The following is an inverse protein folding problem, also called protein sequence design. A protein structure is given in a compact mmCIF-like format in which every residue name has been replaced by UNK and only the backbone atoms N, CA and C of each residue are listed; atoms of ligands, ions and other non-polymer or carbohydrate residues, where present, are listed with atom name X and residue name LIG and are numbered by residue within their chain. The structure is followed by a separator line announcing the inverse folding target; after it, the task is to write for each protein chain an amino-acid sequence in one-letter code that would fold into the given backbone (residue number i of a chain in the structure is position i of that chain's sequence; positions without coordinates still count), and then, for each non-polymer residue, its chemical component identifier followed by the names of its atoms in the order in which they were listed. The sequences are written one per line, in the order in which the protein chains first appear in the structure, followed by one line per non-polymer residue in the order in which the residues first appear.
data_IF_688109832470
#
_entry.id   IF_688109832470
#
_cell.length_a   1.000
_cell.length_b   1.000
_cell.length_c   1.000
_cell.angle_alpha   90.00
_cell.angle_beta   90.00
_cell.angle_gamma   90.00
#
_symmetry.space_group_name_H-M   'P 1'
#
loop_
_entity.id
_entity.type
_entity.pdbx_description
1 polymer ?
#
# COMPACT_ATOMS: atom_id res chain seq x y z
N UNK A 1 56.75 -5.34 38.46
CA UNK A 1 55.86 -5.23 39.35
C UNK A 1 54.68 -5.60 38.17
N UNK A 2 54.54 -7.11 37.61
CA UNK A 2 53.71 -7.56 36.12
C UNK A 2 52.43 -7.18 36.47
N UNK A 3 51.54 -6.54 36.10
CA UNK A 3 50.04 -6.79 36.19
C UNK A 3 49.21 -6.71 34.48
N UNK A 4 48.51 -7.65 34.82
CA UNK A 4 48.36 -8.86 33.06
C UNK A 4 46.92 -8.03 33.09
N UNK A 5 46.78 -8.39 31.69
CA UNK A 5 45.10 -8.78 30.92
C UNK A 5 44.28 -7.29 30.78
N UNK A 6 43.12 -7.29 29.50
CA UNK A 6 43.21 -8.36 28.26
C UNK A 6 43.63 -7.71 27.07
N UNK A 7 43.78 -8.66 25.89
CA UNK A 7 43.91 -8.16 25.03
C UNK A 7 42.67 -8.38 24.16
N UNK A 8 41.70 -7.51 23.75
CA UNK A 8 40.48 -7.51 22.29
C UNK A 8 40.79 -7.13 21.57
N UNK A 9 41.64 -8.05 20.52
CA UNK A 9 41.23 -7.21 18.86
C UNK A 9 40.06 -8.28 18.97
N UNK A 10 39.00 -7.40 17.88
CA UNK A 10 38.64 -8.25 16.63
C UNK A 10 38.63 -7.32 15.83
N UNK A 11 39.03 -7.38 14.56
CA UNK A 11 39.27 -6.45 13.62
C UNK A 11 37.83 -6.90 12.94
N UNK A 12 37.08 -5.46 12.50
CA UNK A 12 36.13 -5.91 11.34
C UNK A 12 35.90 -4.52 10.33
N UNK A 13 36.83 -4.46 9.49
CA UNK A 13 36.28 -3.87 8.37
C UNK A 13 35.78 -2.32 8.29
N UNK A 14 36.64 -1.84 7.67
CA UNK A 14 36.85 -0.25 6.83
C UNK A 14 35.60 -0.18 6.45
N UNK A 15 34.66 1.09 6.84
CA UNK A 15 34.60 2.03 5.65
C UNK A 15 33.49 3.15 7.04
N UNK A 16 34.14 4.28 6.00
CA UNK A 16 33.57 5.63 6.56
C UNK A 16 32.36 5.92 5.92
N UNK A 17 31.40 6.36 6.99
CA UNK A 17 30.07 7.05 6.35
C UNK A 17 30.34 7.98 5.99
N UNK A 18 30.14 7.58 4.65
CA UNK A 18 29.43 9.12 4.09
C UNK A 18 28.29 9.50 3.55
N UNK A 19 28.02 10.59 4.22
CA UNK A 19 26.67 10.99 4.45
C UNK A 19 26.02 11.30 3.00
N UNK A 20 25.40 10.38 2.64
CA UNK A 20 23.83 10.60 1.62
C UNK A 20 23.31 11.39 1.94
N UNK A 21 23.45 12.74 1.00
CA UNK A 21 22.56 13.53 0.55
C UNK A 21 21.05 12.60 0.16
N UNK A 22 19.75 13.69 0.46
CA UNK A 22 18.54 13.78 0.32
C UNK A 22 17.98 12.43 -0.73
N UNK A 23 17.52 11.66 -0.46
CA UNK A 23 16.97 10.90 -1.48
C UNK A 23 15.87 10.85 -1.99
N UNK A 24 15.13 11.61 -2.77
CA UNK A 24 14.09 11.94 -3.46
C UNK A 24 13.65 10.58 -4.51
N UNK A 25 13.08 9.87 -4.04
CA UNK A 25 12.26 8.83 -4.37
C UNK A 25 11.27 8.95 -5.31
N UNK A 26 11.20 9.79 -6.40
CA UNK A 26 10.86 10.20 -7.80
C UNK A 26 10.73 8.93 -8.47
N UNK A 27 9.45 7.49 -9.09
CA UNK A 27 9.63 7.08 -10.15
C UNK A 27 10.49 6.15 -10.04
N UNK A 28 10.79 4.94 -9.47
CA UNK A 28 11.85 4.22 -9.78
C UNK A 28 11.51 2.98 -11.00
N UNK A 29 11.60 2.90 -12.36
CA UNK A 29 12.19 1.87 -13.07
C UNK A 29 13.28 1.46 -13.08
N UNK A 30 13.61 0.81 -12.25
CA UNK A 30 15.15 0.16 -11.80
C UNK A 30 15.43 -0.64 -13.04
N UNK A 31 16.12 -0.05 -14.11
CA UNK A 31 17.09 -0.51 -15.48
C UNK A 31 18.42 -0.59 -15.02
N UNK A 32 18.98 -1.13 -14.59
CA UNK A 32 20.45 -1.40 -14.09
C UNK A 32 20.65 -2.61 -13.96
N UNK A 33 21.43 -3.85 -15.03
CA UNK A 33 21.40 -4.84 -15.18
C UNK A 33 22.83 -5.16 -14.79
N UNK A 34 23.29 -4.56 -13.50
CA UNK A 34 25.19 -4.55 -13.51
C UNK A 34 25.38 -5.14 -11.93
N UNK A 35 24.09 -5.35 -11.18
CA UNK A 35 23.75 -6.25 -9.77
C UNK A 35 24.15 -7.61 -10.04
N UNK A 36 25.45 -8.46 -9.55
CA UNK A 36 25.88 -9.87 -9.56
C UNK A 36 24.71 -10.20 -9.26
N UNK A 37 24.40 -11.63 -9.12
CA UNK A 37 23.24 -12.38 -8.62
C UNK A 37 23.31 -12.39 -7.30
N UNK A 38 23.99 -12.37 -6.61
CA UNK A 38 24.62 -13.05 -5.10
C UNK A 38 24.22 -11.45 -4.10
N UNK A 39 24.50 -10.45 -4.99
CA UNK A 39 23.61 -8.70 -4.19
C UNK A 39 22.21 -8.78 -3.89
N UNK A 40 21.68 -9.42 -5.24
CA UNK A 40 20.03 -9.11 -4.98
C UNK A 40 19.76 -10.54 -4.53
N UNK A 41 20.16 -11.08 -3.66
CA UNK A 41 19.44 -12.37 -3.01
C UNK A 41 19.71 -11.80 -1.41
N UNK A 42 20.69 -11.06 -1.22
CA UNK A 42 20.87 -10.36 0.35
C UNK A 42 19.87 -9.19 0.77
N UNK A 43 19.74 -8.33 -0.57
CA UNK A 43 19.18 -7.49 -0.34
C UNK A 43 17.60 -7.25 -0.19
N UNK A 44 16.69 -7.96 -0.69
CA UNK A 44 15.80 -9.10 -0.93
C UNK A 44 14.83 -9.40 0.80
N UNK A 45 15.75 -9.74 1.36
CA UNK A 45 15.40 -10.83 2.76
C UNK A 45 15.50 -9.74 3.78
N UNK A 46 15.88 -7.98 3.78
CA UNK A 46 15.93 -7.39 4.86
C UNK A 46 14.86 -6.67 4.99
N UNK A 47 14.14 -6.58 4.97
CA UNK A 47 12.80 -5.36 4.41
C UNK A 47 11.84 -6.02 5.35
N UNK A 48 11.52 -7.12 5.36
CA UNK A 48 9.97 -7.93 6.37
C UNK A 48 10.55 -8.29 7.67
N UNK A 49 11.49 -7.62 8.51
CA UNK A 49 11.98 -7.92 9.91
C UNK A 49 11.61 -6.49 10.75
N UNK A 50 10.92 -5.78 10.12
CA UNK A 50 10.21 -4.44 10.59
C UNK A 50 9.06 -4.89 11.41
N UNK A 51 8.57 -4.35 12.39
CA UNK A 51 7.09 -4.61 12.45
C UNK A 51 5.64 -4.11 11.78
N UNK A 52 6.70 -2.61 11.17
CA UNK A 52 5.73 -1.80 10.86
C UNK A 52 5.96 -2.01 8.86
N UNK A 53 6.58 -3.13 8.49
CA UNK A 53 6.86 -3.26 6.75
C UNK A 53 5.29 -3.33 6.24
N UNK A 54 4.63 -1.75 6.17
CA UNK A 54 3.33 -1.70 5.33
C UNK A 54 4.35 -0.72 4.14
N UNK A 55 4.51 -1.78 2.77
CA UNK A 55 4.06 -1.89 1.24
C UNK A 55 5.17 -2.50 0.63
N UNK A 56 4.59 -2.52 -0.15
CA UNK A 56 4.43 -3.52 -1.62
C UNK A 56 5.49 -4.31 -1.81
N UNK A 57 5.07 -5.28 -2.75
CA UNK A 57 3.79 -5.62 -4.10
C UNK A 57 3.33 -6.85 -4.01
N UNK A 58 1.93 -6.63 -3.49
CA UNK A 58 0.88 -7.38 -4.24
C UNK A 58 -0.63 -6.29 -3.87
N UNK A 59 -0.67 -5.14 -5.45
CA UNK A 59 -1.34 -4.28 -5.22
C UNK A 59 -2.76 -4.16 -4.24
N UNK A 60 -2.99 -3.12 -3.33
CA UNK A 60 -3.81 -3.30 -2.68
C UNK A 60 -4.99 -3.05 -3.69
N UNK A 61 -6.48 -3.85 -3.67
CA UNK A 61 -7.70 -3.88 -4.26
C UNK A 61 -8.45 -2.77 -4.50
N UNK A 62 -8.58 -2.16 -5.91
CA UNK A 62 -8.85 -0.88 -6.23
C UNK A 62 -10.37 -0.65 -7.12
N UNK A 63 -11.39 -0.62 -6.01
CA UNK A 63 -12.80 -0.36 -6.84
C UNK A 63 -13.21 0.83 -7.13
N UNK A 64 -13.58 0.73 -8.43
CA UNK A 64 -13.85 1.84 -9.18
C UNK A 64 -15.56 1.66 -9.80
N UNK A 65 -16.49 2.61 -9.29
CA UNK A 65 -17.97 2.45 -9.33
C UNK A 65 -18.10 3.72 -10.44
N UNK A 66 -18.45 3.13 -11.95
CA UNK A 66 -18.54 4.08 -13.25
C UNK A 66 -20.36 4.39 -13.09
N UNK A 67 -20.70 3.58 -13.10
CA UNK A 67 -22.29 3.28 -13.19
C UNK A 67 -23.35 4.17 -12.69
N UNK A 68 -24.23 4.28 -13.17
CA UNK A 68 -25.85 5.23 -12.33
C UNK A 68 -26.23 4.18 -11.44
N UNK A 69 -26.40 4.37 -9.97
CA UNK A 69 -27.34 4.29 -9.30
C UNK A 69 -26.93 2.96 -8.28
N UNK A 70 -27.07 1.65 -8.58
CA UNK A 70 -26.91 0.60 -7.79
C UNK A 70 -25.74 0.08 -7.39
N UNK A 71 -25.09 -0.19 -6.30
CA UNK A 71 -23.66 -0.66 -5.94
C UNK A 71 -24.02 -2.29 -6.49
N UNK A 72 -25.04 -2.76 -6.53
CA UNK A 72 -25.41 -4.13 -5.89
C UNK A 72 -24.96 -4.59 -7.72
N UNK A 73 -24.99 -3.92 -8.59
CA UNK A 73 -25.25 -3.95 -9.95
C UNK A 73 -23.50 -4.55 -10.68
N UNK A 74 -23.12 -5.31 -10.72
CA UNK A 74 -21.56 -5.34 -11.61
C UNK A 74 -21.13 -4.78 -12.54
N UNK A 75 -22.03 -4.58 -13.33
CA UNK A 75 -22.04 -3.61 -14.13
C UNK A 75 -21.49 -1.83 -14.46
N UNK A 76 -21.94 -1.68 -13.12
CA UNK A 76 -21.77 -0.19 -12.64
C UNK A 76 -20.31 -0.22 -12.16
N UNK A 77 -19.79 -1.24 -11.78
CA UNK A 77 -18.29 -1.35 -11.41
C UNK A 77 -16.77 -1.66 -12.73
N UNK A 78 -15.73 -0.96 -12.52
CA UNK A 78 -15.05 -0.52 -13.48
C UNK A 78 -14.56 -2.68 -13.68
N UNK A 79 -14.86 -3.39 -14.83
CA UNK A 79 -14.50 -4.21 -14.68
C UNK A 79 -15.55 -5.53 -14.42
N UNK A 80 -16.56 -5.28 -14.07
CA UNK A 80 -17.38 -6.13 -13.09
C UNK A 80 -17.18 -6.42 -11.51
N UNK A 81 -16.30 -5.82 -11.11
CA UNK A 81 -15.48 -6.00 -9.78
C UNK A 81 -16.06 -5.32 -8.57
N UNK A 82 -17.31 -5.99 -8.43
CA UNK A 82 -18.12 -5.36 -6.62
C UNK A 82 -16.63 -5.24 -5.89
N UNK A 83 -16.87 -4.57 -4.86
CA UNK A 83 -16.02 -4.70 -3.73
C UNK A 83 -16.81 -5.98 -3.05
N UNK A 84 -15.82 -6.19 -1.67
CA UNK A 84 -16.83 -7.48 -0.56
C UNK A 84 -17.31 -6.56 0.32
N UNK A 85 -18.64 -6.97 0.79
CA UNK A 85 -19.07 -5.73 1.82
C UNK A 85 -18.25 -5.21 3.46
N UNK A 86 -17.74 -6.07 3.51
CA UNK A 86 -16.63 -6.23 4.74
C UNK A 86 -15.12 -5.05 3.87
N UNK A 87 -14.80 -3.98 3.47
CA UNK A 87 -13.48 -3.88 3.04
C UNK A 87 -12.37 -3.84 4.12
N UNK A 88 -11.53 -5.02 3.68
CA UNK A 88 -10.21 -4.72 4.01
C UNK A 88 -9.46 -3.47 4.74
N UNK A 89 -8.32 -3.53 5.25
CA UNK A 89 -7.06 -2.74 5.24
C UNK A 89 -6.16 -2.63 3.93
N UNK A 90 -6.13 -1.43 3.41
CA UNK A 90 -5.49 -0.45 2.45
C UNK A 90 -6.17 -0.57 0.85
N UNK A 91 -7.59 -1.28 1.27
CA UNK A 91 -8.56 -1.45 -0.26
C UNK A 91 -9.04 -0.09 -0.39
N UNK A 92 -9.58 0.01 -1.34
CA UNK A 92 -10.09 1.66 -2.22
C UNK A 92 -11.12 1.39 -2.49
N UNK A 93 -12.28 2.40 -2.78
CA UNK A 93 -13.11 2.08 -3.38
C UNK A 93 -12.88 3.69 -3.84
N UNK A 94 -13.28 3.83 -5.36
CA UNK A 94 -13.50 5.67 -5.93
C UNK A 94 -14.48 5.38 -6.36
N UNK A 95 -15.42 6.41 -6.30
CA UNK A 95 -16.94 6.71 -7.16
C UNK A 95 -16.45 7.60 -8.13
N UNK A 96 -16.94 7.43 -9.22
CA UNK A 96 -16.82 8.58 -10.10
C UNK A 96 -18.00 7.64 -11.04
N UNK A 97 -19.09 8.09 -11.24
CA UNK A 97 -20.26 7.39 -11.86
C UNK A 97 -19.80 8.66 -13.02
N UNK A 98 -20.69 8.10 -14.26
CA UNK A 98 -20.77 9.04 -15.66
C UNK A 98 -21.47 9.18 -15.24
N UNK A 99 -23.01 8.71 -14.49
CA UNK A 99 -23.76 10.52 -13.64
C UNK A 99 -23.33 10.82 -12.65
N UNK A 100 -24.21 11.94 -11.86
CA UNK A 100 -23.68 12.65 -10.69
C UNK A 100 -24.47 11.68 -9.36
N UNK A 101 -24.30 10.14 -9.87
CA UNK A 101 -25.34 9.58 -8.42
C UNK A 101 -24.84 8.40 -8.05
N UNK A 102 -24.54 8.00 -7.50
CA UNK A 102 -24.37 6.85 -6.55
C UNK A 102 -25.02 6.05 -5.68
N UNK A 103 -26.27 5.02 -5.33
CA UNK A 103 -26.46 4.84 -4.52
C UNK A 103 -25.73 3.36 -3.55
N UNK A 104 -25.81 3.53 -2.62
CA UNK A 104 -25.30 2.49 -1.62
C UNK A 104 -26.40 1.81 -0.74
N UNK A 105 -27.31 0.56 -1.57
CA UNK A 105 -28.46 0.35 -0.77
C UNK A 105 -27.70 -0.40 0.09
N UNK A 106 -26.88 -1.55 0.34
CA UNK A 106 -26.62 -2.49 1.31
C UNK A 106 -25.41 -1.69 2.05
N UNK A 107 -25.22 -2.40 3.02
CA UNK A 107 -24.49 -1.79 4.17
C UNK A 107 -23.32 -2.43 4.01
N UNK A 108 -22.18 -1.17 4.26
CA UNK A 108 -20.34 -2.06 3.84
C UNK A 108 -19.93 -1.31 5.37
N UNK A 109 -19.17 -2.41 5.46
CA UNK A 109 -17.92 -1.92 6.48
C UNK A 109 -16.77 -1.87 6.12
N UNK A 110 -16.11 -0.60 6.52
CA UNK A 110 -15.11 -0.11 6.19
C UNK A 110 -13.85 -0.30 7.71
N UNK A 111 -13.30 -1.36 7.23
CA UNK A 111 -11.66 -1.62 8.39
C UNK A 111 -10.80 -0.63 8.25
N UNK A 112 -10.30 -0.63 9.42
CA UNK A 112 -9.38 0.46 9.70
C UNK A 112 -8.39 0.40 8.33
N UNK A 113 -7.56 1.65 7.70
CA UNK A 113 -6.48 2.00 6.74
C UNK A 113 -7.58 1.55 5.16
N UNK A 114 -8.40 1.18 5.68
CA UNK A 114 -9.48 1.15 4.02
C UNK A 114 -9.89 2.59 3.68
N UNK A 115 -10.29 2.98 2.74
CA UNK A 115 -10.49 4.05 1.73
C UNK A 115 -11.55 3.94 0.97
N UNK A 116 -12.48 5.20 1.24
CA UNK A 116 -13.48 5.50 0.20
C UNK A 116 -13.81 6.86 -0.58
N UNK A 117 -13.11 7.19 -1.43
CA UNK A 117 -12.95 8.45 -1.84
C UNK A 117 -14.19 8.81 -3.06
N UNK A 118 -14.44 9.64 -3.19
CA UNK A 118 -15.62 10.42 -4.30
C UNK A 118 -15.13 11.78 -4.46
N UNK A 119 -15.32 11.24 -5.93
CA UNK A 119 -14.68 12.37 -7.26
C UNK A 119 -14.96 13.50 -6.98
N UNK A 120 -15.22 14.63 -7.46
CA UNK A 120 -15.05 16.31 -7.33
C UNK A 120 -16.74 16.61 -8.18
N UNK A 121 -17.69 17.00 -7.69
CA UNK A 121 -18.75 16.88 -8.01
C UNK A 121 -19.60 15.74 -8.46
N UNK A 122 -19.37 15.01 -7.67
CA UNK A 122 -20.17 13.53 -7.98
C UNK A 122 -20.92 13.29 -6.56
N UNK A 123 -22.10 12.89 -6.06
CA UNK A 123 -22.76 12.24 -5.27
C UNK A 123 -22.34 10.72 -4.82
N UNK A 124 -22.98 10.78 -3.79
CA UNK A 124 -22.74 9.22 -3.26
C UNK A 124 -24.02 9.09 -2.51
N UNK A 125 -25.41 8.61 -2.56
CA UNK A 125 -26.80 8.70 -1.77
C UNK A 125 -26.15 7.16 -0.67
N UNK A 126 -26.49 7.65 0.42
CA UNK A 126 -26.46 6.28 1.04
C UNK A 126 -27.59 5.88 2.27
N UNK A 127 -28.90 5.20 1.48
CA UNK A 127 -29.79 4.83 2.40
C UNK A 127 -29.68 3.73 2.87
N UNK A 128 -28.31 3.35 3.34
CA UNK A 128 -28.33 2.19 3.89
C UNK A 128 -27.62 2.81 5.22
N UNK A 129 -27.23 1.79 6.00
CA UNK A 129 -25.74 1.93 6.86
C UNK A 129 -24.34 1.89 6.42
N UNK A 130 -23.27 2.93 6.79
CA UNK A 130 -22.09 2.77 6.20
C UNK A 130 -21.45 2.41 8.28
N UNK A 131 -20.81 1.40 8.48
CA UNK A 131 -19.64 1.10 9.40
C UNK A 131 -18.29 1.08 9.11
N UNK A 132 -17.75 1.74 9.96
CA UNK A 132 -16.36 2.29 10.31
C UNK A 132 -15.58 1.43 11.95
N UNK A 133 -14.88 0.69 11.64
CA UNK A 133 -14.48 0.55 12.30
C UNK A 133 -12.53 0.54 12.43
#
# INVERSE_FOLDING_TARGET
MKVLLHFFLLFCGTTALAQIGKVDIGKSTIGRTDFSPAVIAQAVTAVCALPNSCSDSTGCPIYIFTGEGDWRIPGNWAGGNMPPTELPNCYQIIINPVSNKSVLVNPQTFYTGSKLHVMPGKTLIVPGNVFVQ
#
